data_IF_459465412192
#
_entry.id   IF_459465412192
#
_cell.length_a   1.000
_cell.length_b   1.000
_cell.length_c   1.000
_cell.angle_alpha   90.00
_cell.angle_beta   90.00
_cell.angle_gamma   90.00
#
_symmetry.space_group_name_H-M   'P 1'
#
loop_
_entity.id
_entity.type
_entity.pdbx_description
1 polymer ?
#
# COMPACT_ATOMS: atom_id res chain seq x y z
N UNK A 1 -2.22 -43.21 1.60
CA UNK A 1 -0.56 -42.69 1.72
C UNK A 1 -0.27 -41.20 2.34
N UNK A 2 0.79 -41.04 2.84
CA UNK A 2 1.07 -39.48 3.56
C UNK A 2 0.40 -38.33 2.83
N UNK A 3 0.93 -38.37 1.43
CA UNK A 3 0.54 -37.28 0.81
C UNK A 3 -0.96 -36.96 0.57
N UNK A 4 -1.53 -37.67 0.84
CA UNK A 4 -2.85 -37.53 0.78
C UNK A 4 -3.82 -36.07 1.34
N UNK A 5 -2.90 -35.53 2.72
CA UNK A 5 -2.42 -34.45 3.05
C UNK A 5 -2.43 -33.40 2.52
N UNK A 6 -1.65 -33.13 1.43
CA UNK A 6 -1.36 -32.31 0.63
C UNK A 6 -1.83 -31.13 -0.13
N UNK A 7 -3.20 -31.79 -0.96
CA UNK A 7 -4.26 -30.87 -1.36
C UNK A 7 -5.43 -29.79 -0.52
N UNK A 8 -5.60 -30.49 0.66
CA UNK A 8 -5.36 -29.79 2.05
C UNK A 8 -4.89 -28.31 2.24
N UNK A 9 -3.76 -28.80 2.40
CA UNK A 9 -2.63 -28.37 2.66
C UNK A 9 -2.66 -27.07 1.45
N UNK A 10 -2.72 -27.49 0.69
CA UNK A 10 -2.32 -26.26 -0.57
C UNK A 10 -3.51 -25.23 -1.29
N UNK A 11 -4.90 -26.35 -0.23
CA UNK A 11 -6.05 -25.01 -0.40
C UNK A 11 -5.54 -24.25 0.61
N UNK A 12 -5.56 -24.29 2.06
CA UNK A 12 -5.04 -23.66 3.33
C UNK A 12 -4.14 -22.94 2.58
N UNK A 13 -3.94 -23.07 2.27
CA UNK A 13 -2.17 -22.11 2.37
C UNK A 13 -2.46 -21.24 1.32
N UNK A 14 -3.31 -21.32 0.09
CA UNK A 14 -3.40 -20.32 -1.31
C UNK A 14 -4.65 -19.27 -0.51
N UNK A 15 -5.49 -19.99 0.41
CA UNK A 15 -6.46 -18.82 0.90
C UNK A 15 -6.29 -17.68 1.82
N UNK A 16 -5.20 -18.02 2.78
CA UNK A 16 -3.76 -17.34 3.70
C UNK A 16 -3.22 -16.27 2.63
N UNK A 17 -2.70 -16.81 1.82
CA UNK A 17 -2.07 -15.65 0.72
C UNK A 17 -2.74 -15.09 0.04
N UNK A 18 -3.91 -15.32 -0.12
CA UNK A 18 -4.90 -14.02 -1.43
C UNK A 18 -4.81 -12.81 -0.39
N UNK A 19 -5.08 -12.85 0.37
CA UNK A 19 -5.36 -11.60 1.38
C UNK A 19 -4.42 -10.79 1.34
N UNK A 20 -2.73 -11.80 1.77
CA UNK A 20 -1.74 -10.50 1.70
C UNK A 20 -1.43 -9.90 0.36
N UNK A 21 -1.72 -10.85 -1.04
CA UNK A 21 -1.52 -10.03 -1.89
C UNK A 21 -2.45 -9.11 -2.75
N UNK A 22 -3.90 -9.62 -2.19
CA UNK A 22 -4.82 -8.71 -2.56
C UNK A 22 -4.44 -7.35 -1.64
N UNK A 23 -4.25 -7.13 -0.42
CA UNK A 23 -3.84 -6.21 0.11
C UNK A 23 -2.61 -5.14 -0.61
N UNK A 24 -1.54 -5.92 -0.74
CA UNK A 24 -0.37 -5.27 -1.24
C UNK A 24 -0.73 -4.70 -2.61
N UNK A 25 -1.63 -5.46 -3.30
CA UNK A 25 -2.20 -4.76 -4.83
C UNK A 25 -2.82 -3.43 -4.73
N UNK A 26 -3.87 -3.41 -3.85
CA UNK A 26 -4.92 -2.37 -2.99
C UNK A 26 -4.01 -1.01 -2.75
N UNK A 27 -2.74 -1.75 -1.93
CA UNK A 27 -2.45 -0.59 -1.75
C UNK A 27 -1.54 0.33 -2.85
N UNK A 28 -0.63 -0.24 -3.32
CA UNK A 28 -0.19 -0.15 -4.91
C UNK A 28 -1.38 0.52 -5.54
N UNK A 29 -2.50 0.06 -5.55
CA UNK A 29 -3.06 0.96 -6.92
C UNK A 29 -4.09 2.48 -6.12
N UNK A 30 -4.06 2.15 -5.20
CA UNK A 30 -5.13 3.45 -4.10
C UNK A 30 -3.85 4.24 -3.79
N UNK A 31 -2.34 3.98 -3.89
CA UNK A 31 -1.22 5.16 -3.60
C UNK A 31 -0.45 5.44 -4.60
N UNK A 32 -0.42 5.60 -5.72
CA UNK A 32 0.18 5.74 -7.02
C UNK A 32 0.95 5.12 -7.33
N UNK A 33 0.67 3.70 -7.58
CA UNK A 33 2.11 2.39 -7.52
C UNK A 33 2.93 2.56 -6.48
N UNK A 34 2.98 2.91 -5.60
CA UNK A 34 4.24 3.41 -4.23
C UNK A 34 3.18 2.72 -2.93
N UNK A 35 3.87 2.38 -2.24
CA UNK A 35 3.61 1.92 -0.51
C UNK A 35 2.35 2.83 -0.10
N UNK A 36 1.55 1.92 0.92
CA UNK A 36 1.16 3.47 1.16
C UNK A 36 1.36 3.70 2.56
N UNK A 37 1.44 5.00 2.57
CA UNK A 37 2.05 6.24 3.89
C UNK A 37 1.41 5.20 5.24
N UNK A 38 2.40 5.27 6.30
CA UNK A 38 2.22 4.77 7.85
C UNK A 38 2.56 5.77 8.72
N UNK A 39 1.40 6.04 9.08
CA UNK A 39 1.67 7.57 9.86
C UNK A 39 1.50 7.27 11.63
N UNK A 40 2.45 6.80 12.34
CA UNK A 40 2.62 5.93 13.76
C UNK A 40 2.39 7.34 14.55
N UNK A 41 3.40 8.30 14.23
CA UNK A 41 3.56 9.62 14.75
C UNK A 41 2.65 10.68 14.69
N UNK A 42 2.41 11.19 15.13
CA UNK A 42 2.27 12.72 14.60
C UNK A 42 2.72 14.06 13.51
N UNK A 43 4.00 13.80 14.01
CA UNK A 43 4.96 14.33 12.54
C UNK A 43 4.74 13.24 11.45
N UNK A 44 4.60 12.58 11.28
CA UNK A 44 4.54 11.60 10.07
C UNK A 44 3.14 12.34 9.75
N UNK A 45 1.71 12.02 10.18
CA UNK A 45 0.41 12.79 9.79
C UNK A 45 0.88 14.32 9.42
N UNK A 46 1.58 15.04 9.80
CA UNK A 46 2.02 16.73 9.53
C UNK A 46 2.56 16.62 8.35
N UNK A 47 3.48 15.73 7.96
CA UNK A 47 4.56 15.84 7.15
C UNK A 47 3.11 15.18 5.53
N UNK A 48 2.41 14.39 6.02
CA UNK A 48 1.46 13.46 4.80
C UNK A 48 0.40 14.79 4.15
N UNK A 49 -0.24 15.40 5.68
CA UNK A 49 -0.97 16.48 5.39
C UNK A 49 -0.28 17.77 4.85
N UNK A 50 0.38 18.07 4.67
CA UNK A 50 1.59 18.89 4.08
C UNK A 50 1.63 18.29 3.22
N UNK A 51 2.30 16.76 2.18
CA UNK A 51 2.17 16.21 1.00
C UNK A 51 0.88 16.72 0.19
N UNK A 52 -0.45 16.15 0.67
CA UNK A 52 -1.80 16.59 0.14
C UNK A 52 -2.18 17.64 -0.16
N UNK A 53 -1.70 18.88 0.77
CA UNK A 53 -1.59 20.59 0.39
C UNK A 53 -0.64 20.51 -1.11
N UNK A 54 0.08 20.53 -1.12
CA UNK A 54 1.06 20.48 -1.84
C UNK A 54 1.17 19.68 -3.12
N UNK A 55 0.26 18.84 -3.29
CA UNK A 55 -0.32 18.29 -4.44
C UNK A 55 -1.24 18.95 -5.86
N UNK A 56 -1.84 20.17 -4.90
CA UNK A 56 -3.25 20.65 -5.49
C UNK A 56 -4.49 19.97 -6.28
N UNK A 57 -4.13 18.16 -5.90
CA UNK A 57 -5.22 17.90 -6.31
C UNK A 57 -5.84 17.02 -5.11
N UNK A 58 -5.92 17.20 -3.69
CA UNK A 58 -6.42 16.50 -2.65
C UNK A 58 -6.21 15.51 -2.49
N UNK A 59 -4.67 14.73 -3.25
CA UNK A 59 -3.98 13.40 -3.10
C UNK A 59 -2.96 13.14 -2.79
N UNK A 60 -2.29 12.97 -1.31
CA UNK A 60 -1.19 12.75 -0.60
C UNK A 60 0.00 11.92 -1.60
N UNK A 61 -0.52 11.22 -2.37
CA UNK A 61 0.50 10.04 -3.02
C UNK A 61 1.18 11.35 -4.50
N UNK A 62 0.14 12.14 -4.85
CA UNK A 62 1.23 12.71 -5.78
C UNK A 62 2.01 13.42 -5.47
N UNK A 63 3.20 13.50 -5.73
CA UNK A 63 4.50 14.15 -5.26
C UNK A 63 4.38 15.17 -5.94
N UNK A 64 5.44 16.01 -6.04
CA UNK A 64 6.34 17.30 -6.69
C UNK A 64 7.31 17.17 -6.32
N UNK A 65 8.19 17.35 -7.36
CA UNK A 65 9.83 17.23 -7.06
C UNK A 65 10.01 18.85 -7.30
N UNK A 66 11.38 19.18 -7.89
CA UNK A 66 11.69 20.42 -8.43
C UNK A 66 11.26 20.98 -9.43
N UNK A 67 10.71 20.07 -10.19
CA UNK A 67 9.80 20.75 -11.30
C UNK A 67 8.90 21.67 -10.91
N UNK A 68 8.24 21.98 -9.69
CA UNK A 68 7.22 22.53 -8.89
C UNK A 68 8.27 24.18 -8.17
N UNK A 69 9.36 24.30 -8.61
CA UNK A 69 9.96 25.70 -8.43
C UNK A 69 10.45 26.15 -9.54
N UNK A 70 10.88 27.73 -9.47
CA UNK A 70 11.28 28.56 -10.70
C UNK A 70 12.48 28.57 -10.26
#
# INVERSE_FOLDING_TARGET
MWFEILPGLSVMGVCLLIPGLATAYIHRFTNGGKEKRVAHFGYHWNLMERDRRISGVDRYYVSKGLENID
#
